data_IF_042937119443
#
_entry.id   IF_042937119443
#
_cell.length_a   1.000
_cell.length_b   1.000
_cell.length_c   1.000
_cell.angle_alpha   90.00
_cell.angle_beta   90.00
_cell.angle_gamma   90.00
#
_symmetry.space_group_name_H-M   'P 1'
#
loop_
_entity.id
_entity.type
_entity.pdbx_description
1 polymer ?
#
# COMPACT_ATOMS: atom_id res chain seq x y z
N UNK A 1 -14.13 4.76 -9.22
CA UNK A 1 -13.49 3.27 -8.38
C UNK A 1 -14.46 2.52 -8.35
N UNK A 2 -14.42 1.29 -8.77
CA UNK A 2 -15.34 0.21 -8.65
C UNK A 2 -14.72 -0.24 -7.41
N UNK A 3 -15.78 -1.00 -6.71
CA UNK A 3 -15.35 -2.11 -5.52
C UNK A 3 -14.24 -3.31 -6.32
N UNK A 4 -14.35 -3.46 -7.45
CA UNK A 4 -13.19 -4.64 -7.62
C UNK A 4 -12.26 -3.59 -8.11
N UNK A 5 -11.67 -2.50 -8.70
CA UNK A 5 -10.62 -2.00 -8.84
C UNK A 5 -10.19 -1.59 -7.53
N UNK A 6 -11.16 -1.19 -6.77
CA UNK A 6 -10.23 -1.18 -5.22
C UNK A 6 -9.59 -2.46 -4.54
N UNK A 7 -10.60 -3.10 -4.45
CA UNK A 7 -10.02 -4.44 -4.30
C UNK A 7 -8.81 -4.93 -4.93
N UNK A 8 -8.23 -5.30 -6.14
CA UNK A 8 -7.31 -4.91 -7.22
C UNK A 8 -6.40 -4.21 -6.69
N UNK A 9 -6.34 -3.19 -6.08
CA UNK A 9 -5.32 -1.95 -5.61
C UNK A 9 -4.71 -2.39 -4.16
N UNK A 10 -5.94 -2.82 -3.02
CA UNK A 10 -5.67 -3.40 -1.86
C UNK A 10 -4.81 -4.52 -1.93
N UNK A 11 -5.36 -5.49 -2.66
CA UNK A 11 -4.25 -6.74 -2.73
C UNK A 11 -3.01 -6.47 -3.45
N UNK A 12 -2.86 -6.03 -5.02
CA UNK A 12 -1.71 -5.33 -5.03
C UNK A 12 -0.61 -4.65 -3.85
N UNK A 13 -1.02 -3.81 -2.92
CA UNK A 13 -0.16 -3.09 -2.30
C UNK A 13 0.06 -3.75 -1.19
N UNK A 14 -0.68 -4.70 -0.58
CA UNK A 14 -0.65 -5.64 0.48
C UNK A 14 0.68 -6.71 0.04
N UNK A 15 0.63 -7.22 -1.00
CA UNK A 15 1.45 -8.09 -1.68
C UNK A 15 2.70 -7.62 -1.90
N UNK A 16 2.58 -6.58 -2.45
CA UNK A 16 3.79 -5.58 -2.42
C UNK A 16 4.62 -5.29 -1.57
N UNK A 17 4.12 -5.32 -0.44
CA UNK A 17 4.16 -4.98 1.13
C UNK A 17 5.32 -6.39 1.67
N UNK A 18 4.10 -7.21 1.43
CA UNK A 18 4.69 -8.43 1.86
C UNK A 18 6.00 -8.70 0.85
N UNK A 19 6.15 -8.83 -0.39
CA UNK A 19 7.03 -9.60 -0.80
C UNK A 19 8.83 -8.91 -1.01
N UNK A 20 8.32 -7.61 -0.53
CA UNK A 20 9.67 -6.81 0.11
C UNK A 20 9.88 -6.53 1.49
N UNK A 21 9.23 -7.92 2.33
CA UNK A 21 9.58 -7.16 3.80
C UNK A 21 10.06 -7.89 4.21
N UNK A 22 10.84 -7.31 5.11
CA UNK A 22 12.45 -6.97 5.72
C UNK A 22 13.87 -6.85 4.55
N UNK A 23 13.38 -6.65 3.43
CA UNK A 23 14.08 -6.34 2.53
C UNK A 23 14.45 -5.03 1.69
N UNK A 24 12.75 -4.26 1.63
CA UNK A 24 12.84 -2.57 0.85
C UNK A 24 11.71 -1.84 1.85
N UNK A 25 11.55 -0.78 2.49
CA UNK A 25 10.82 -0.16 3.09
C UNK A 25 9.83 0.91 1.63
N UNK A 26 8.78 0.65 1.65
CA UNK A 26 8.10 1.85 0.99
C UNK A 26 7.53 2.92 1.82
N UNK A 27 7.67 4.05 1.00
CA UNK A 27 7.14 4.90 1.24
C UNK A 27 5.47 4.85 1.20
N UNK A 28 4.69 5.63 1.60
CA UNK A 28 3.10 5.69 0.92
C UNK A 28 2.88 6.08 -0.24
N UNK A 29 4.02 7.07 -0.46
CA UNK A 29 4.18 8.07 -2.03
C UNK A 29 4.94 7.17 -2.68
N UNK A 30 5.63 5.82 -2.88
CA UNK A 30 6.32 5.05 -3.40
C UNK A 30 5.01 4.07 -3.97
N UNK A 31 4.72 3.45 -2.99
CA UNK A 31 3.14 2.35 -3.32
C UNK A 31 2.35 3.10 -4.34
N UNK A 32 1.75 4.13 -4.05
CA UNK A 32 1.07 5.10 -5.06
C UNK A 32 1.26 4.97 -6.36
N UNK A 33 2.85 5.72 -6.09
CA UNK A 33 3.15 5.25 -7.97
C UNK A 33 3.29 4.12 -8.68
N UNK A 34 3.54 2.83 -7.64
CA UNK A 34 3.60 1.63 -7.88
C UNK A 34 2.52 0.83 -8.50
N UNK A 35 0.78 1.61 -7.89
CA UNK A 35 -0.42 1.54 -8.47
C UNK A 35 -0.71 1.96 -9.50
N UNK A 36 0.12 3.43 -9.23
CA UNK A 36 -0.72 4.11 -10.79
C UNK A 36 0.18 3.58 -12.37
N UNK A 37 1.06 2.87 -11.96
CA UNK A 37 2.37 2.44 -12.78
C UNK A 37 1.68 0.95 -13.45
N UNK A 38 1.18 -0.29 -12.38
CA UNK A 38 1.04 -1.29 -12.61
C UNK A 38 -0.44 -1.18 -13.72
N UNK A 39 -1.62 -0.10 -12.69
CA UNK A 39 -3.06 -0.15 -13.44
C UNK A 39 -3.05 1.35 -14.30
N UNK A 40 -2.08 1.50 -15.17
CA UNK A 40 -2.38 2.80 -16.03
C UNK A 40 -3.52 2.89 -17.14
N UNK A 41 -3.65 1.45 -16.97
CA UNK A 41 -4.86 0.72 -18.52
C UNK A 41 -6.19 1.26 -17.69
N UNK A 42 -6.46 0.54 -16.29
CA UNK A 42 -7.24 0.87 -15.75
C UNK A 42 -8.24 2.15 -15.28
N UNK A 43 -7.49 3.21 -15.72
CA UNK A 43 -7.64 4.70 -14.79
C UNK A 43 -7.61 4.70 -13.80
N UNK A 44 -6.97 4.14 -13.26
CA UNK A 44 -6.27 4.28 -11.72
C UNK A 44 -5.80 5.46 -11.46
N UNK A 45 -5.61 6.11 -10.46
CA UNK A 45 -5.11 7.53 -10.15
C UNK A 45 -4.31 7.16 -8.55
N UNK A 46 -3.41 7.72 -8.35
CA UNK A 46 -2.69 8.18 -7.06
C UNK A 46 -3.96 8.49 -6.15
N UNK A 47 -4.63 9.36 -6.65
CA UNK A 47 -5.84 9.21 -5.32
C UNK A 47 -6.34 8.31 -4.92
N UNK A 48 -6.73 6.98 -6.20
CA UNK A 48 -7.36 5.63 -5.73
C UNK A 48 -6.69 4.80 -4.99
N UNK A 49 -5.24 5.25 -5.17
CA UNK A 49 -3.87 4.42 -4.91
C UNK A 49 -4.13 4.58 -3.27
N UNK A 50 -4.08 6.00 -2.85
CA UNK A 50 -4.11 6.63 -1.89
C UNK A 50 -5.40 6.43 -0.98
N UNK A 51 -6.48 6.38 -1.37
CA UNK A 51 -7.64 5.91 -0.41
C UNK A 51 -7.78 4.39 -0.49
N UNK A 52 -7.25 3.67 -1.00
CA UNK A 52 -7.17 2.39 -0.79
C UNK A 52 -6.18 1.75 0.73
N UNK A 53 -4.93 2.72 0.24
CA UNK A 53 -3.67 3.14 1.35
C UNK A 53 -4.15 3.33 2.70
N UNK A 54 -5.00 3.96 2.61
CA UNK A 54 -5.88 4.87 4.03
C UNK A 54 -6.63 4.15 4.38
N UNK A 55 -7.85 2.62 3.97
CA UNK A 55 -8.51 1.93 3.96
C UNK A 55 -7.56 0.35 4.75
N UNK A 56 -6.73 0.34 4.27
CA UNK A 56 -5.36 -0.82 4.37
C UNK A 56 -5.26 -0.22 5.76
N UNK A 57 -4.54 0.78 5.80
CA UNK A 57 -4.35 1.56 7.30
C UNK A 57 -5.41 1.84 8.68
N UNK A 58 -6.30 1.69 8.09
CA UNK A 58 -8.02 2.47 9.29
C UNK A 58 -8.20 0.48 9.64
N UNK A 59 -7.94 -0.29 8.89
CA UNK A 59 -8.35 -1.87 8.60
C UNK A 59 -7.25 -2.41 9.67
N UNK A 60 -6.12 -1.57 9.90
CA UNK A 60 -4.64 -2.38 10.88
C UNK A 60 -4.25 -3.91 9.66
N UNK A 61 -4.84 -3.81 8.31
CA UNK A 61 -4.13 -4.47 7.34
C UNK A 61 -2.71 -3.80 7.19
N UNK A 62 -2.54 -2.96 6.83
CA UNK A 62 -1.09 -2.19 6.87
C UNK A 62 -0.98 -1.15 7.67
N UNK A 63 0.60 -0.87 8.44
CA UNK A 63 0.56 0.14 9.70
C UNK A 63 1.75 0.95 8.98
N UNK A 64 1.43 1.97 9.58
CA UNK A 64 2.80 3.16 9.53
C UNK A 64 4.06 3.05 10.31
N UNK A 65 5.03 1.98 9.79
CA UNK A 65 6.15 2.30 10.77
C UNK A 65 7.14 3.19 11.09
N UNK A 66 8.38 3.16 11.36
CA UNK A 66 8.85 4.54 11.21
C UNK A 66 10.75 4.47 11.54
N UNK A 67 11.30 4.39 10.70
CA UNK A 67 13.36 4.13 10.84
C UNK A 67 13.74 4.93 9.31
N UNK A 68 13.75 6.59 9.81
CA UNK A 68 14.55 7.61 9.17
C UNK A 68 13.44 8.32 8.58
N UNK A 69 12.27 7.84 8.38
CA UNK A 69 11.07 8.33 7.76
C UNK A 69 9.52 7.13 7.56
N UNK A 70 8.78 7.61 7.43
CA UNK A 70 7.61 7.02 7.33
C UNK A 70 7.40 6.26 6.06
N UNK A 71 6.85 4.63 6.64
CA UNK A 71 7.08 3.82 5.43
C UNK A 71 5.70 2.65 6.25
N UNK A 72 5.08 2.23 5.48
CA UNK A 72 4.39 0.63 5.56
C UNK A 72 4.68 -0.34 5.71
N UNK A 73 4.02 -1.28 6.46
CA UNK A 73 4.89 -2.57 6.71
C UNK A 73 3.41 -3.11 7.33
N UNK A 74 3.92 -4.46 7.59
CA UNK A 74 2.95 -5.40 7.88
C UNK A 74 2.10 -5.25 9.64
N UNK A 75 1.26 -5.60 10.55
CA UNK A 75 1.07 -5.54 11.54
C UNK A 75 1.91 -5.87 12.30
N UNK A 76 2.04 -7.50 12.41
CA UNK A 76 3.21 -8.10 12.82
C UNK A 76 4.51 -7.70 13.04
N UNK A 77 5.10 -6.44 12.60
CA UNK A 77 5.99 -5.61 13.22
C UNK A 77 6.02 -4.77 14.16
N UNK A 78 4.63 -4.29 14.67
CA UNK A 78 4.26 -4.02 16.05
C UNK A 78 4.64 -4.64 17.05
N UNK A 79 5.47 -5.45 17.38
CA UNK A 79 5.53 -6.40 18.11
C UNK A 79 7.16 -6.58 18.21
N UNK A 80 8.00 -5.80 18.51
CA UNK A 80 8.96 -5.87 19.51
C UNK A 80 9.01 -5.47 21.29
#
# INVERSE_FOLDING_TARGET
MTDEQKQKIKEFVVNLVKEYHGKKRFKPQDLEKEVEQNFQNENITRKDAKAAIKELTDKGELIYGYAGGSFLTLPEDQTQ
#
